data_IF_119478916527
#
_entry.id   IF_119478916527
#
_cell.length_a   1.000
_cell.length_b   1.000
_cell.length_c   1.000
_cell.angle_alpha   90.00
_cell.angle_beta   90.00
_cell.angle_gamma   90.00
#
_symmetry.space_group_name_H-M   'P 1'
#
loop_
_entity.id
_entity.type
_entity.pdbx_description
1 polymer ?
#
# COMPACT_ATOMS: atom_id res chain seq x y z
N UNK A 1 -20.74 1.83 12.78
CA UNK A 1 -19.81 1.45 13.17
C UNK A 1 -18.51 2.25 12.26
N UNK A 2 -17.29 2.79 13.41
CA UNK A 2 -16.65 3.41 12.52
C UNK A 2 -15.93 2.81 11.24
N UNK A 3 -15.57 3.43 9.97
CA UNK A 3 -14.74 2.75 9.14
C UNK A 3 -13.25 2.58 9.58
N UNK A 4 -12.51 1.00 9.01
CA UNK A 4 -11.50 0.70 9.83
C UNK A 4 -10.56 2.18 9.53
N UNK A 5 -10.30 2.37 8.04
CA UNK A 5 -9.69 3.59 7.54
C UNK A 5 -9.46 4.59 8.72
N UNK A 6 -10.66 4.98 8.93
CA UNK A 6 -10.86 6.36 10.60
C UNK A 6 -10.29 6.04 11.48
N UNK A 7 -10.19 4.90 11.78
CA UNK A 7 -9.60 4.39 12.98
C UNK A 7 -8.06 4.13 13.15
N UNK A 8 -7.55 3.08 11.76
CA UNK A 8 -6.56 3.07 11.70
C UNK A 8 -5.29 4.78 11.71
N UNK A 9 -5.78 6.14 10.97
CA UNK A 9 -5.59 6.97 10.54
C UNK A 9 -4.45 7.35 11.90
N UNK A 10 -5.02 7.33 13.07
CA UNK A 10 -3.95 8.24 14.17
C UNK A 10 -3.06 7.57 14.44
N UNK A 11 -3.27 5.96 14.08
CA UNK A 11 -1.90 4.68 14.72
C UNK A 11 -0.86 4.86 13.45
N UNK A 12 -1.21 5.31 12.28
CA UNK A 12 -0.07 6.01 10.95
C UNK A 12 0.46 6.98 10.92
N UNK A 13 -0.77 8.09 11.73
CA UNK A 13 -0.19 9.65 11.70
C UNK A 13 0.90 9.15 12.76
N UNK A 14 0.88 8.64 14.09
CA UNK A 14 2.15 8.63 15.03
C UNK A 14 3.58 7.80 14.67
N UNK A 15 2.86 6.84 13.66
CA UNK A 15 3.91 5.77 13.41
C UNK A 15 5.01 6.68 12.39
N UNK A 16 4.14 7.25 11.34
CA UNK A 16 5.16 7.90 10.24
C UNK A 16 5.55 9.09 10.82
N UNK A 17 5.09 9.90 11.75
CA UNK A 17 5.70 11.25 12.41
C UNK A 17 7.05 10.59 13.32
N UNK A 18 6.86 9.56 13.89
CA UNK A 18 7.94 9.09 14.97
C UNK A 18 9.28 8.49 13.61
N UNK A 19 8.57 8.02 13.02
CA UNK A 19 9.59 7.55 11.66
C UNK A 19 10.22 8.49 10.87
N UNK A 20 9.72 9.75 10.87
CA UNK A 20 9.84 11.00 9.86
C UNK A 20 11.53 11.40 10.35
N UNK A 21 10.51 11.44 12.04
CA UNK A 21 11.79 12.22 13.06
C UNK A 21 13.19 11.29 13.12
N UNK A 22 13.34 10.21 12.83
CA UNK A 22 14.11 9.07 13.51
C UNK A 22 14.83 8.91 11.84
N UNK A 23 14.15 9.38 10.89
CA UNK A 23 14.45 9.04 9.54
C UNK A 23 14.74 7.70 9.23
N UNK A 24 13.83 7.10 9.80
CA UNK A 24 13.97 5.45 9.74
C UNK A 24 12.32 4.91 8.60
N UNK A 25 12.45 6.05 7.64
CA UNK A 25 11.22 5.47 7.45
C UNK A 25 10.85 4.39 6.14
N UNK A 26 12.16 4.03 5.92
CA UNK A 26 12.49 2.85 5.24
C UNK A 26 12.10 1.71 6.05
N UNK A 27 12.87 1.48 7.20
CA UNK A 27 12.31 0.57 8.19
C UNK A 27 11.28 0.34 8.45
N UNK A 28 10.77 1.40 9.27
CA UNK A 28 9.48 1.24 10.15
C UNK A 28 8.11 0.75 8.16
N UNK A 29 8.69 0.82 7.38
CA UNK A 29 7.84 0.64 5.96
C UNK A 29 8.07 -1.03 6.39
N UNK A 30 9.51 -1.97 6.23
CA UNK A 30 9.65 -3.11 6.45
C UNK A 30 8.89 -3.59 7.34
N UNK A 31 9.15 -3.53 8.94
CA UNK A 31 8.16 -3.46 10.38
C UNK A 31 6.88 -3.25 10.01
N UNK A 32 6.17 -2.49 9.62
CA UNK A 32 4.51 -2.42 9.43
C UNK A 32 4.22 -3.63 8.21
N UNK A 33 4.71 -3.96 7.30
CA UNK A 33 4.75 -4.97 6.14
C UNK A 33 4.63 -6.34 6.84
N UNK A 34 5.86 -6.50 7.50
CA UNK A 34 6.05 -7.53 8.16
C UNK A 34 4.53 -7.88 9.43
N UNK A 35 4.46 -6.96 9.95
CA UNK A 35 3.43 -6.95 11.49
C UNK A 35 2.01 -7.36 10.48
N UNK A 36 1.86 -6.31 9.33
CA UNK A 36 0.58 -6.97 8.50
C UNK A 36 0.48 -8.32 8.10
N UNK A 37 1.81 -9.00 7.66
CA UNK A 37 1.36 -10.13 7.13
C UNK A 37 1.12 -11.22 8.33
N UNK A 38 1.86 -10.63 9.78
CA UNK A 38 1.50 -11.80 10.70
C UNK A 38 -0.09 -11.52 10.83
N UNK A 39 -0.95 -10.36 10.98
CA UNK A 39 -2.08 -10.31 10.88
C UNK A 39 -3.10 -10.77 10.65
N UNK A 40 -2.41 -10.70 9.02
CA UNK A 40 -2.99 -11.82 8.20
C UNK A 40 -3.37 -13.41 8.54
N UNK A 41 -2.37 -13.70 8.98
CA UNK A 41 -2.51 -15.30 8.89
C UNK A 41 -3.69 -15.98 9.86
N UNK A 42 -4.37 -16.69 9.68
CA UNK A 42 -5.76 -17.28 9.97
C UNK A 42 -5.80 -17.89 11.33
N UNK A 43 -4.59 -17.81 11.88
CA UNK A 43 -4.19 -18.60 13.12
C UNK A 43 -3.91 -17.76 14.11
N UNK A 44 -2.77 -16.42 13.44
CA UNK A 44 -2.99 -14.87 14.77
C UNK A 44 -4.63 -14.62 14.72
N UNK A 45 -4.98 -13.93 12.83
CA UNK A 45 -6.63 -13.71 13.42
C UNK A 45 -7.36 -14.16 14.30
N UNK A 46 -7.30 -15.91 14.55
CA UNK A 46 -7.99 -16.35 15.72
C UNK A 46 -7.90 -16.35 16.93
N UNK A 47 -6.49 -16.25 17.27
CA UNK A 47 -5.79 -15.48 18.40
C UNK A 47 -5.95 -14.51 19.05
N UNK A 48 -6.26 -13.42 18.09
CA UNK A 48 -7.07 -12.16 18.36
C UNK A 48 -8.09 -12.11 18.52
N UNK A 49 -9.01 -12.99 17.67
CA UNK A 49 -10.61 -13.06 18.16
C UNK A 49 -10.84 -13.84 19.63
N UNK A 50 -9.70 -14.26 20.43
CA UNK A 50 -10.06 -15.39 21.29
C UNK A 50 -10.26 -14.46 22.60
N UNK A 51 -11.44 -14.13 23.05
CA UNK A 51 -11.76 -13.49 24.24
C UNK A 51 -10.96 -14.08 25.30
N UNK A 52 -10.66 -15.39 25.71
CA UNK A 52 -9.64 -15.50 26.32
C UNK A 52 -8.03 -15.22 26.74
N UNK A 53 -7.59 -14.72 25.85
CA UNK A 53 -6.65 -14.38 25.72
C UNK A 53 -6.54 -12.71 26.16
N UNK A 54 -5.21 -12.82 26.99
CA UNK A 54 -5.16 -11.39 27.36
C UNK A 54 -4.45 -10.07 26.01
N UNK A 55 -4.38 -9.02 25.98
CA UNK A 55 -3.98 -8.33 25.66
C UNK A 55 -2.60 -8.84 25.26
N UNK A 56 -1.65 -9.03 26.40
CA UNK A 56 -0.18 -8.67 26.61
C UNK A 56 0.38 -10.01 26.21
N UNK A 57 -0.51 -11.26 26.05
CA UNK A 57 -0.17 -12.40 25.52
C UNK A 57 -0.20 -12.32 24.00
N UNK A 58 -1.36 -11.50 23.36
CA UNK A 58 -1.51 -11.52 21.89
C UNK A 58 -0.40 -10.51 21.51
N UNK A 59 -0.09 -9.68 22.47
CA UNK A 59 0.95 -8.47 21.50
C UNK A 59 2.41 -9.52 21.36
N UNK A 60 2.70 -10.54 22.62
CA UNK A 60 3.99 -11.18 23.07
C UNK A 60 3.81 -11.97 21.66
N UNK A 61 2.92 -12.28 21.06
CA UNK A 61 2.59 -13.55 20.03
C UNK A 61 3.29 -12.79 18.62
N UNK A 62 3.28 -11.78 18.54
CA UNK A 62 3.31 -10.63 17.41
C UNK A 62 5.32 -10.35 17.75
N UNK A 63 5.38 -10.10 18.74
CA UNK A 63 6.80 -10.02 18.93
C UNK A 63 7.93 -10.91 18.60
N UNK A 64 6.91 -11.78 19.31
CA UNK A 64 7.61 -13.40 19.22
C UNK A 64 8.03 -13.90 17.90
N UNK A 65 7.04 -13.93 17.06
CA UNK A 65 7.27 -14.67 15.50
C UNK A 65 7.94 -13.28 15.04
N UNK A 66 8.15 -12.57 15.38
CA UNK A 66 8.74 -11.37 14.64
C UNK A 66 10.43 -11.69 14.92
N UNK A 67 10.32 -11.72 16.00
CA UNK A 67 12.28 -12.11 16.28
C UNK A 67 13.32 -11.59 16.52
N UNK A 68 13.18 -10.05 16.99
CA UNK A 68 14.17 -8.73 17.17
C UNK A 68 14.38 -8.06 15.96
N UNK A 69 13.21 -8.39 14.99
CA UNK A 69 12.79 -7.33 13.41
C UNK A 69 12.14 -6.10 13.84
N UNK A 70 11.68 -6.33 15.04
CA UNK A 70 10.97 -5.03 15.33
C UNK A 70 11.92 -4.00 16.33
N UNK A 71 11.30 -2.46 16.33
CA UNK A 71 12.45 -1.71 16.97
C UNK A 71 11.04 -1.72 18.34
N UNK A 72 11.77 -1.06 19.55
CA UNK A 72 11.36 -0.74 20.81
C UNK A 72 10.27 0.09 20.26
N UNK A 73 9.99 0.97 19.61
CA UNK A 73 9.10 1.88 18.99
C UNK A 73 7.73 1.08 18.56
N UNK A 74 8.33 0.06 17.56
CA UNK A 74 7.37 -0.87 16.59
C UNK A 74 6.51 -1.65 17.78
N UNK A 75 7.30 -2.00 19.03
CA UNK A 75 7.19 -3.28 19.86
C UNK A 75 5.86 -2.45 21.10
N UNK A 76 5.94 -1.11 21.01
CA UNK A 76 5.13 -0.32 21.64
C UNK A 76 4.09 -0.11 20.81
N UNK A 77 3.82 0.46 19.46
CA UNK A 77 2.80 0.49 18.69
C UNK A 77 1.95 -1.15 18.70
N UNK A 78 2.46 -2.30 18.52
CA UNK A 78 1.78 -3.53 19.04
C UNK A 78 1.34 -3.21 20.32
N UNK A 79 1.45 -3.17 21.21
CA UNK A 79 1.07 -2.94 22.60
C UNK A 79 0.16 -2.35 22.83
N UNK A 80 0.16 -1.01 21.87
CA UNK A 80 -1.25 0.05 22.19
C UNK A 80 -2.28 -0.70 21.45
N UNK A 81 -2.21 -1.57 19.91
CA UNK A 81 -2.91 -1.62 18.94
C UNK A 81 -3.63 -2.73 19.88
N UNK A 82 -2.91 -4.24 20.65
CA UNK A 82 -3.36 -4.75 21.47
C UNK A 82 -4.01 -4.28 22.52
N UNK A 83 -3.80 -2.99 23.50
CA UNK A 83 -3.95 -2.74 24.50
C UNK A 83 -5.75 -1.98 24.09
N UNK A 84 -5.93 -1.85 22.74
CA UNK A 84 -7.11 -1.17 22.62
C UNK A 84 -8.38 -2.33 21.23
N UNK A 85 -7.40 -3.50 21.20
CA UNK A 85 -8.49 -4.44 20.36
C UNK A 85 -8.54 -4.19 19.04
N UNK A 86 -6.87 -3.27 18.30
CA UNK A 86 -6.76 -3.10 16.54
C UNK A 86 -5.99 -3.92 16.41
N UNK A 87 -5.37 -4.93 16.59
CA UNK A 87 -4.61 -4.91 15.91
C UNK A 87 -4.56 -5.84 14.65
N UNK A 88 -6.14 -6.12 14.45
CA UNK A 88 -6.46 -6.35 13.00
C UNK A 88 -6.36 -5.44 11.44
N UNK A 89 -6.40 -3.84 12.46
CA UNK A 89 -6.30 -2.69 11.73
C UNK A 89 -4.67 -2.53 11.07
N UNK A 90 -3.62 -3.31 11.49
CA UNK A 90 -2.36 -3.18 10.87
C UNK A 90 -1.96 -3.74 9.18
N UNK A 91 -2.86 -3.93 8.78
CA UNK A 91 -2.92 -4.13 7.00
C UNK A 91 -3.30 -2.84 6.54
N UNK A 92 -4.39 -1.59 7.19
CA UNK A 92 -4.37 -0.53 7.13
C UNK A 92 -3.92 0.37 7.34
N UNK A 93 -3.02 0.59 8.57
CA UNK A 93 -2.13 1.32 9.34
C UNK A 93 -1.25 1.65 8.19
N UNK A 94 -0.41 0.03 7.92
CA UNK A 94 0.57 -0.08 7.17
C UNK A 94 0.22 1.00 5.59
N UNK A 95 -0.62 0.76 4.83
CA UNK A 95 -1.03 1.41 3.99
C UNK A 95 -1.41 2.76 3.68
N UNK A 96 -2.06 3.60 5.10
CA UNK A 96 -1.84 4.63 5.37
C UNK A 96 -0.35 5.64 5.45
N UNK A 97 0.65 4.49 6.25
CA UNK A 97 1.59 4.71 6.35
C UNK A 97 2.54 5.18 5.18
N UNK A 98 2.15 4.20 4.15
CA UNK A 98 2.61 3.77 2.81
C UNK A 98 2.54 5.01 2.09
N UNK A 99 1.26 5.19 2.23
CA UNK A 99 0.77 6.15 1.36
C UNK A 99 1.53 7.90 1.87
N UNK A 100 1.49 8.11 3.03
CA UNK A 100 2.08 9.34 3.49
C UNK A 100 3.49 9.57 3.36
N UNK A 101 4.35 8.20 3.35
CA UNK A 101 5.96 7.72 2.70
C UNK A 101 6.22 7.80 1.41
N UNK A 102 5.44 7.86 0.85
CA UNK A 102 5.40 8.30 -0.82
C UNK A 102 4.86 9.71 -0.89
N UNK A 103 3.68 10.11 -0.27
CA UNK A 103 4.17 11.78 -0.22
C UNK A 103 4.88 12.84 -0.29
N UNK A 104 5.43 11.92 1.07
CA UNK A 104 6.98 12.86 1.48
C UNK A 104 8.15 12.52 0.73
N UNK A 105 8.01 11.22 0.25
CA UNK A 105 9.51 10.98 -1.05
C UNK A 105 9.23 11.70 -2.05
N UNK A 106 7.72 12.26 -2.52
CA UNK A 106 7.60 12.85 -3.85
C UNK A 106 7.56 11.34 -4.46
N UNK A 107 7.23 9.97 -4.50
CA UNK A 107 6.43 8.84 -5.47
C UNK A 107 5.22 9.14 -5.70
N UNK A 108 4.73 9.27 -6.78
CA UNK A 108 3.52 8.54 -6.98
C UNK A 108 3.75 6.82 -7.53
N UNK A 109 2.80 6.98 -7.23
CA UNK A 109 2.30 4.79 -7.39
C UNK A 109 1.01 4.98 -8.73
N UNK A 110 2.07 4.08 -10.02
CA UNK A 110 1.68 4.29 -10.94
C UNK A 110 1.07 3.12 -11.06
N UNK A 111 -0.31 2.44 -11.52
CA UNK A 111 -1.13 1.22 -12.09
C UNK A 111 -1.28 1.25 -13.23
N UNK A 112 0.02 0.30 -13.51
CA UNK A 112 -0.17 0.28 -15.13
C UNK A 112 -0.82 -1.12 -15.78
N UNK A 113 -2.21 -0.92 -16.43
CA UNK A 113 -3.18 -1.92 -16.93
C UNK A 113 -2.42 -1.98 -18.27
N UNK A 114 -1.96 -3.21 -18.74
CA UNK A 114 -1.63 -3.76 -20.47
C UNK A 114 -2.49 -4.69 -20.68
N UNK A 115 -3.00 -4.84 -22.18
CA UNK A 115 -3.00 -5.88 -22.84
C UNK A 115 -2.09 -6.65 -22.91
N UNK A 116 -1.10 -7.00 -22.30
CA UNK A 116 0.03 -7.57 -23.07
C UNK A 116 1.40 -7.65 -21.96
N UNK A 117 1.89 -8.04 -21.30
CA UNK A 117 3.14 -8.59 -20.77
C UNK A 117 4.15 -7.75 -21.15
N UNK A 118 4.51 -6.45 -20.17
CA UNK A 118 5.72 -5.69 -20.69
C UNK A 118 6.89 -6.31 -19.90
N UNK A 119 7.57 -6.34 -21.09
CA UNK A 119 9.42 -6.02 -20.65
C UNK A 119 10.24 -5.19 -19.94
N UNK A 120 10.69 -5.90 -19.21
CA UNK A 120 11.55 -5.01 -18.14
C UNK A 120 11.98 -3.82 -18.88
N UNK A 121 12.21 -3.72 -19.77
CA UNK A 121 13.10 -2.46 -20.63
C UNK A 121 11.58 -1.48 -21.16
N UNK A 122 10.45 -1.86 -21.63
CA UNK A 122 9.82 -1.23 -22.13
C UNK A 122 9.09 -0.98 -20.59
N UNK A 123 8.90 -1.27 -19.53
CA UNK A 123 8.28 -0.36 -18.23
C UNK A 123 9.36 0.36 -17.57
N UNK A 124 10.50 0.42 -18.04
CA UNK A 124 11.70 1.35 -17.34
C UNK A 124 11.08 2.44 -18.50
N UNK A 125 11.59 2.41 -19.52
CA UNK A 125 10.84 3.31 -20.61
C UNK A 125 9.81 4.40 -20.48
N UNK A 126 8.34 3.49 -20.12
CA UNK A 126 7.29 3.72 -19.73
C UNK A 126 7.48 5.14 -18.32
N UNK A 127 8.20 4.29 -17.17
CA UNK A 127 8.61 4.76 -15.77
C UNK A 127 9.02 6.51 -15.81
N UNK A 128 10.27 6.41 -16.86
CA UNK A 128 11.15 6.95 -17.29
C UNK A 128 10.02 8.35 -17.99
N UNK A 129 9.08 8.50 -18.56
CA UNK A 129 8.20 8.94 -19.56
C UNK A 129 7.40 9.58 -18.38
N UNK A 130 6.80 9.00 -17.43
CA UNK A 130 5.79 9.25 -16.47
C UNK A 130 6.85 10.32 -15.43
N UNK A 131 8.04 10.01 -14.85
CA UNK A 131 8.53 10.66 -14.04
C UNK A 131 9.08 12.16 -14.77
N UNK A 132 9.32 12.04 -16.40
CA UNK A 132 9.81 13.61 -17.01
C UNK A 132 8.31 14.19 -17.10
N UNK A 133 6.90 13.79 -17.21
CA UNK A 133 5.67 14.12 -16.97
C UNK A 133 5.11 15.00 -15.82
N UNK A 134 5.74 13.99 -14.85
CA UNK A 134 5.28 14.48 -13.44
C UNK A 134 6.08 14.96 -12.34
N UNK A 135 7.54 15.50 -13.10
CA UNK A 135 8.18 15.74 -12.07
C UNK A 135 8.75 15.49 -10.60
N UNK A 136 8.11 13.63 -10.70
CA UNK A 136 8.08 13.07 -9.52
C UNK A 136 8.64 11.57 -9.70
N UNK A 137 9.30 11.04 -8.69
CA UNK A 137 9.81 9.51 -8.90
C UNK A 137 8.28 8.32 -9.25
N UNK A 138 8.21 7.61 -9.79
CA UNK A 138 7.09 6.98 -10.22
C UNK A 138 7.76 5.02 -9.95
N UNK A 139 6.85 4.80 -9.40
CA UNK A 139 6.65 3.09 -9.14
C UNK A 139 5.42 2.81 -9.80
N UNK A 140 5.85 2.06 -10.68
CA UNK A 140 4.51 1.09 -11.54
C UNK A 140 4.53 0.02 -10.97
N UNK A 141 3.09 -0.46 -11.05
CA UNK A 141 2.68 -2.23 -10.45
C UNK A 141 1.83 -1.97 -12.05
N UNK A 142 2.38 -3.29 -12.65
CA UNK A 142 1.67 -3.66 -13.71
C UNK A 142 0.89 -5.08 -14.02
N UNK A 143 -0.39 -4.66 -14.33
CA UNK A 143 -1.27 -5.94 -14.20
C UNK A 143 -1.84 -6.01 -15.47
N UNK A 144 -1.82 -7.42 -16.26
CA UNK A 144 -2.07 -7.56 -17.40
C UNK A 144 -3.45 -7.76 -17.71
N UNK A 145 -4.35 -6.71 -18.25
CA UNK A 145 -5.64 -6.59 -18.73
C UNK A 145 -6.32 -6.52 -20.22
N UNK A 146 -6.04 -7.98 -20.77
CA UNK A 146 -6.96 -8.57 -22.20
C UNK A 146 -7.73 -7.93 -22.87
N UNK A 147 -8.93 -7.27 -22.02
CA UNK A 147 -10.30 -6.55 -22.45
C UNK A 147 -9.45 -5.18 -23.04
N UNK A 148 -8.32 -4.87 -22.82
CA UNK A 148 -7.90 -3.84 -23.53
C UNK A 148 -7.78 -3.52 -25.24
N UNK A 149 -7.80 -4.57 -25.73
CA UNK A 149 -7.20 -4.94 -26.68
C UNK A 149 -6.13 -4.78 -27.34
N UNK A 150 -5.64 -3.46 -27.05
CA UNK A 150 -3.85 -3.27 -27.18
C UNK A 150 -3.71 -1.92 -26.51
N UNK A 151 -2.90 -1.63 -26.05
CA UNK A 151 -2.35 -0.18 -25.73
C UNK A 151 -1.75 -0.01 -24.33
N UNK A 152 -2.10 0.66 -23.60
CA UNK A 152 -1.73 0.79 -22.24
C UNK A 152 -2.84 1.87 -21.49
N UNK A 153 -3.03 1.57 -20.37
CA UNK A 153 -4.14 2.45 -19.41
C UNK A 153 -3.24 2.89 -17.86
N UNK A 154 -3.02 3.81 -18.08
CA UNK A 154 -2.31 4.14 -16.53
C UNK A 154 -2.74 5.41 -15.90
N UNK A 155 -3.27 4.78 -14.47
CA UNK A 155 -3.69 5.27 -13.09
C UNK A 155 -2.66 5.76 -12.31
N UNK A 156 -2.53 7.22 -12.24
CA UNK A 156 -1.46 7.91 -11.52
C UNK A 156 -2.33 8.68 -10.30
N UNK A 157 -2.34 8.06 -9.47
CA UNK A 157 -3.47 8.78 -8.27
C UNK A 157 -4.68 8.50 -8.38
N UNK A 158 -5.01 9.79 -8.87
CA UNK A 158 -6.32 10.38 -9.15
C UNK A 158 -6.28 10.83 -10.86
N UNK A 159 -5.51 10.69 -11.01
CA UNK A 159 -5.19 10.82 -12.87
C UNK A 159 -5.28 9.77 -13.80
N UNK A 160 -6.35 9.45 -14.74
CA UNK A 160 -6.57 8.37 -15.57
C UNK A 160 -5.83 8.93 -16.93
N UNK A 161 -4.54 8.44 -17.60
CA UNK A 161 -3.98 8.26 -19.24
C UNK A 161 -5.00 6.93 -19.16
N UNK A 162 -5.44 6.80 -20.52
CA UNK A 162 -5.89 5.87 -21.09
C UNK A 162 -5.39 5.87 -22.90
N UNK A 163 -4.38 5.45 -23.00
CA UNK A 163 -4.22 5.48 -24.22
C UNK A 163 -4.30 3.95 -25.05
N UNK A 164 -4.91 3.30 -24.50
CA UNK A 164 -5.89 1.77 -25.04
C UNK A 164 -6.39 1.89 -26.34
N UNK A 165 -6.37 0.63 -27.06
CA UNK A 165 -6.89 0.84 -28.55
C UNK A 165 -8.49 0.66 -28.43
N UNK A 166 -8.89 0.52 -27.49
CA UNK A 166 -11.08 0.53 -26.91
C UNK A 166 -10.80 1.75 -26.65
N UNK A 167 -10.32 2.85 -25.89
CA UNK A 167 -10.56 4.38 -25.91
C UNK A 167 -10.42 4.89 -27.07
N UNK A 168 -9.48 4.56 -28.00
CA UNK A 168 -9.54 5.29 -29.04
C UNK A 168 -10.74 4.81 -30.50
N UNK A 169 -11.18 3.51 -30.55
CA UNK A 169 -12.18 2.42 -31.09
C UNK A 169 -13.22 3.47 -30.51
N UNK A 170 -13.47 3.62 -29.42
CA UNK A 170 -14.97 4.39 -28.46
C UNK A 170 -14.83 5.74 -28.91
N UNK A 171 -13.51 6.66 -29.08
CA UNK A 171 -13.58 8.25 -29.35
C UNK A 171 -14.55 8.04 -30.96
N UNK A 172 -13.39 6.93 -31.85
CA UNK A 172 -14.01 7.35 -33.39
C UNK A 172 -15.11 6.81 -33.32
N UNK A 173 -15.93 5.64 -32.58
CA UNK A 173 -17.22 6.02 -33.04
C UNK A 173 -18.39 6.91 -32.65
N UNK A 174 -18.31 7.58 -31.51
CA UNK A 174 -18.49 8.57 -30.87
C UNK A 174 -18.41 9.69 -32.16
N UNK A 175 -17.02 10.15 -32.71
CA UNK A 175 -16.91 11.04 -33.79
C UNK A 175 -17.88 10.50 -35.11
N UNK A 176 -17.82 9.58 -35.35
CA UNK A 176 -18.92 9.21 -36.22
C UNK A 176 -20.39 8.96 -36.45
N UNK A 177 -20.82 9.20 -35.20
CA UNK A 177 -22.48 9.45 -34.42
C UNK A 177 -22.85 10.95 -34.59
N UNK A 178 -21.61 11.31 -34.48
CA UNK A 178 -22.19 12.69 -34.36
C UNK A 178 -21.93 13.93 -35.88
#
# INVERSE_FOLDING_TARGET
MAEPSTVARPYAEAAFKLADEKGELARWSGMLAALAAVAADERVDRAIADPNQSDAKVAGLFISILGGKLSGDAENLVRVLAQNDRLELLPEIRDQFEARKNEREGVIEAEVQSAFELSAAQLADLVQRLEKKTGRKVRATVNVDRELIGGVKIVLGDKVIDGSARAQLGALETALKA
#
